data_IF_275447535272
#
_entry.id   IF_275447535272
#
_cell.length_a   1.000
_cell.length_b   1.000
_cell.length_c   1.000
_cell.angle_alpha   90.00
_cell.angle_beta   90.00
_cell.angle_gamma   90.00
#
_symmetry.space_group_name_H-M   'P 1'
#
loop_
_entity.id
_entity.type
_entity.pdbx_description
1 polymer ?
#
# COMPACT_ATOMS: atom_id res chain seq x y z
N UNK A 1 0.15 1.20 20.22
CA UNK A 1 -0.91 1.73 19.25
C UNK A 1 -0.09 2.47 18.20
N UNK A 2 -0.05 1.69 16.82
CA UNK A 2 0.81 1.85 15.83
C UNK A 2 0.02 2.49 14.65
N UNK A 3 0.69 3.11 13.49
CA UNK A 3 0.05 3.34 12.51
C UNK A 3 0.09 2.32 11.50
N UNK A 4 -0.80 2.52 10.48
CA UNK A 4 -0.83 1.46 9.23
C UNK A 4 -0.70 2.03 7.86
N UNK A 5 0.45 1.86 7.17
CA UNK A 5 0.40 2.02 5.72
C UNK A 5 0.39 0.58 4.94
N UNK A 6 -0.64 0.36 4.08
CA UNK A 6 -0.98 -0.09 2.73
C UNK A 6 -0.77 0.17 1.56
N UNK A 7 0.21 -0.90 0.87
CA UNK A 7 0.61 -0.31 -0.40
C UNK A 7 0.39 -1.77 -1.54
N UNK A 8 0.19 -1.78 -2.34
CA UNK A 8 -0.57 -2.69 -3.61
C UNK A 8 -0.36 -2.20 -4.80
N UNK A 9 0.32 -2.88 -5.77
CA UNK A 9 -0.17 -2.93 -7.25
C UNK A 9 -1.05 -3.13 -8.22
N UNK A 10 -1.85 -2.84 -8.20
CA UNK A 10 -3.33 -3.44 -9.16
C UNK A 10 -3.32 -4.47 -9.89
N UNK A 11 -1.72 -4.70 -10.89
CA UNK A 11 -1.42 -5.45 -11.74
C UNK A 11 -0.72 -6.75 -11.32
N UNK A 12 -0.94 -7.10 -9.68
CA UNK A 12 -0.61 -7.69 -9.29
C UNK A 12 -1.23 -9.02 -9.20
N UNK A 13 -0.77 -10.19 -10.25
CA UNK A 13 -1.11 -12.18 -10.87
C UNK A 13 -0.66 -12.60 -9.72
N UNK A 14 -0.47 -12.49 -8.71
CA UNK A 14 0.07 -13.36 -7.66
C UNK A 14 -0.58 -13.46 -6.43
N UNK A 15 -0.68 -11.95 -6.08
CA UNK A 15 -1.58 -11.35 -4.49
C UNK A 15 -2.38 -10.39 -4.66
N UNK A 16 -3.93 -10.86 -5.85
CA UNK A 16 -4.70 -10.34 -6.53
C UNK A 16 -5.06 -9.13 -5.31
N UNK A 17 -5.07 -7.69 -6.02
CA UNK A 17 -5.76 -6.38 -5.36
C UNK A 17 -7.11 -6.65 -4.16
N UNK A 18 -7.75 -7.51 -5.16
CA UNK A 18 -9.21 -7.58 -4.06
C UNK A 18 -8.92 -8.14 -2.47
N UNK A 19 -7.63 -8.94 -2.38
CA UNK A 19 -7.28 -8.61 -0.86
C UNK A 19 -7.01 -7.79 -0.34
N UNK A 20 -6.21 -6.89 -0.59
CA UNK A 20 -6.31 -5.31 -0.22
C UNK A 20 -7.97 -4.40 -0.18
N UNK A 21 -8.76 -4.94 -0.90
CA UNK A 21 -9.75 -4.00 -0.80
C UNK A 21 -10.78 -4.88 0.05
N UNK A 22 -10.51 -6.22 0.27
CA UNK A 22 -11.49 -6.63 1.58
C UNK A 22 -11.01 -6.46 2.79
N UNK A 23 -9.61 -6.29 3.20
CA UNK A 23 -9.23 -5.86 4.42
C UNK A 23 -9.04 -4.40 5.02
N UNK A 24 -9.45 -3.35 3.52
CA UNK A 24 -9.88 -2.20 3.62
C UNK A 24 -11.23 -2.20 4.24
N UNK A 25 -12.07 -3.00 3.43
CA UNK A 25 -13.32 -2.64 3.99
C UNK A 25 -13.65 -3.09 5.74
N UNK A 26 -12.76 -4.13 6.21
CA UNK A 26 -12.89 -4.91 7.55
C UNK A 26 -12.24 -3.17 8.26
N UNK A 27 -11.03 -2.74 8.14
CA UNK A 27 -10.39 -1.62 8.48
C UNK A 27 -11.68 -0.61 8.31
N UNK A 28 -12.55 -0.26 7.33
CA UNK A 28 -13.08 0.62 7.86
C UNK A 28 -14.67 0.02 8.60
N UNK A 29 -15.27 -1.21 8.70
CA UNK A 29 -16.13 -1.21 9.58
C UNK A 29 -15.63 -1.40 10.60
N UNK A 30 -14.18 -1.46 11.30
CA UNK A 30 -14.10 -1.17 12.77
C UNK A 30 -13.32 0.25 12.59
N UNK A 31 -13.49 0.89 12.05
CA UNK A 31 -12.96 2.44 12.34
C UNK A 31 -11.97 2.49 12.54
N UNK A 32 -10.53 1.93 11.87
CA UNK A 32 -9.33 2.03 12.03
C UNK A 32 -9.09 2.30 10.70
N UNK A 33 -8.28 4.10 11.38
CA UNK A 33 -7.62 4.97 10.33
C UNK A 33 -6.43 3.76 9.90
N UNK A 34 -5.83 3.98 8.71
CA UNK A 34 -4.94 3.65 7.61
C UNK A 34 -4.52 4.45 6.71
N UNK A 35 -3.42 4.20 6.08
CA UNK A 35 -2.64 4.90 4.97
C UNK A 35 -2.55 3.98 3.82
N UNK A 36 -3.14 4.34 2.97
CA UNK A 36 -3.09 3.55 1.47
C UNK A 36 -2.52 4.15 0.33
N UNK A 37 -1.32 2.84 -0.71
CA UNK A 37 -0.89 3.87 -2.09
C UNK A 37 -0.80 2.37 -2.63
N UNK A 38 -1.46 2.68 -3.79
CA UNK A 38 -1.86 2.16 -5.05
C UNK A 38 -0.67 2.69 -6.36
N UNK A 39 0.13 1.03 -7.37
CA UNK A 39 0.61 1.64 -8.05
C UNK A 39 -0.06 0.60 -9.22
N UNK A 40 -0.75 1.44 -9.86
CA UNK A 40 -1.57 1.12 -11.48
C UNK A 40 -0.97 0.34 -11.90
N UNK A 41 -1.44 -0.58 -12.31
CA UNK A 41 -0.70 -1.34 -13.97
C UNK A 41 0.55 -2.17 -13.21
N UNK A 42 0.76 -2.10 -11.69
CA UNK A 42 2.06 -2.77 -11.69
C UNK A 42 1.84 -4.13 -10.51
N UNK A 43 2.69 -5.05 -11.53
CA UNK A 43 2.46 -6.20 -10.34
C UNK A 43 3.27 -6.78 -9.13
N UNK A 44 3.19 -7.62 -8.87
CA UNK A 44 3.34 -8.07 -7.22
C UNK A 44 5.12 -7.58 -7.17
N UNK A 45 5.88 -6.77 -7.75
CA UNK A 45 7.40 -6.85 -7.95
C UNK A 45 7.75 -5.14 -7.54
N UNK A 46 6.01 -3.85 -8.48
CA UNK A 46 6.91 -2.32 -8.40
C UNK A 46 7.94 -2.50 -8.97
N UNK A 47 8.67 -3.12 -9.69
CA UNK A 47 10.23 -3.14 -10.41
C UNK A 47 10.14 -1.82 -11.67
N UNK A 48 9.68 -1.29 -12.11
CA UNK A 48 9.36 -0.04 -12.40
C UNK A 48 10.75 1.09 -12.12
N UNK A 49 11.54 1.84 -12.65
CA UNK A 49 12.45 2.40 -11.92
C UNK A 49 11.98 3.49 -10.87
N UNK A 50 10.75 4.37 -12.19
CA UNK A 50 10.16 5.99 -11.03
C UNK A 50 9.04 5.15 -10.10
N UNK A 51 8.35 4.11 -10.46
CA UNK A 51 7.49 3.62 -9.21
C UNK A 51 8.22 3.21 -7.66
N UNK A 52 9.09 2.34 -7.78
CA UNK A 52 10.18 1.81 -7.36
C UNK A 52 10.80 3.44 -6.12
N UNK A 53 11.69 4.03 -7.16
CA UNK A 53 11.81 5.52 -6.04
C UNK A 53 10.72 5.49 -5.40
N UNK A 54 9.69 6.35 -6.44
CA UNK A 54 8.22 6.57 -5.42
C UNK A 54 8.24 5.72 -4.16
N UNK A 55 8.21 4.48 -4.19
CA UNK A 55 7.85 3.71 -3.39
C UNK A 55 8.75 4.05 -2.03
N UNK A 56 10.15 3.55 -2.54
CA UNK A 56 10.63 3.78 -1.06
C UNK A 56 10.76 5.49 -0.38
N UNK A 57 10.83 6.33 -1.45
CA UNK A 57 10.48 7.75 -0.74
C UNK A 57 9.30 7.36 -0.06
N UNK A 58 7.67 7.32 -0.35
CA UNK A 58 6.68 7.55 0.11
C UNK A 58 6.98 6.12 1.48
N UNK A 59 7.68 5.42 1.35
CA UNK A 59 7.71 4.27 2.98
C UNK A 59 8.66 4.86 3.90
N UNK A 60 9.72 5.91 3.13
CA UNK A 60 10.51 6.01 4.70
C UNK A 60 9.97 8.35 4.80
N UNK A 61 8.92 8.59 4.05
CA UNK A 61 8.44 9.79 4.25
C UNK A 61 7.18 9.09 5.50
N UNK A 62 6.68 8.00 5.60
CA UNK A 62 5.21 7.59 6.55
C UNK A 62 6.31 7.09 8.02
N UNK A 63 7.59 6.98 7.99
CA UNK A 63 8.24 6.36 8.96
C UNK A 63 8.65 7.91 9.66
N UNK A 64 9.10 8.79 8.92
CA UNK A 64 9.86 10.03 9.37
C UNK A 64 8.62 11.12 9.74
N UNK A 65 7.40 10.81 9.37
CA UNK A 65 6.44 11.03 10.23
C UNK A 65 5.63 10.48 11.58
N UNK A 66 5.66 9.15 11.51
CA UNK A 66 4.83 8.46 12.73
C UNK A 66 6.08 7.97 13.55
N UNK A 67 7.43 8.06 13.78
CA UNK A 67 8.25 7.38 14.24
C UNK A 67 8.92 9.39 14.92
#
# INVERSE_FOLDING_TARGET
KGKLYLVHGTGDDNVHFQNSTNFINELIKENISFNLMVYPERNHSIRDEKARVHLFKEILNFFKKEL
#
